data_IF_132906040663
#
_entry.id   IF_132906040663
#
_cell.length_a   1.000
_cell.length_b   1.000
_cell.length_c   1.000
_cell.angle_alpha   90.00
_cell.angle_beta   90.00
_cell.angle_gamma   90.00
#
_symmetry.space_group_name_H-M   'P 1'
#
loop_
_entity.id
_entity.type
_entity.pdbx_description
1 polymer ?
#
# COMPACT_ATOMS: atom_id res chain seq x y z
N UNK A 1 -43.26 30.31 52.46
CA UNK A 1 -42.55 29.49 51.54
C UNK A 1 -41.91 29.98 50.63
N UNK A 2 -40.38 29.20 50.94
CA UNK A 2 -39.35 29.35 50.42
C UNK A 2 -39.42 28.70 48.63
N UNK A 3 -39.08 29.25 47.75
CA UNK A 3 -39.10 28.79 46.51
C UNK A 3 -37.64 28.00 46.03
N UNK A 4 -37.56 27.21 46.07
CA UNK A 4 -35.72 26.88 45.70
C UNK A 4 -35.61 26.70 44.37
N UNK A 5 -34.76 27.26 44.08
CA UNK A 5 -33.93 27.32 42.66
C UNK A 5 -33.85 26.16 41.82
N UNK A 6 -33.42 25.75 40.85
CA UNK A 6 -33.09 25.08 39.95
C UNK A 6 -32.71 25.64 38.49
N UNK A 7 -31.20 25.85 38.55
CA UNK A 7 -30.54 26.25 36.97
C UNK A 7 -30.31 25.34 36.86
N UNK A 8 -30.39 24.63 35.50
CA UNK A 8 -30.48 23.39 34.76
C UNK A 8 -28.81 23.99 33.95
N UNK A 9 -27.37 23.06 34.10
CA UNK A 9 -26.49 23.66 33.81
C UNK A 9 -26.52 22.72 32.57
N UNK A 10 -26.37 23.20 31.73
CA UNK A 10 -26.35 22.65 30.36
C UNK A 10 -24.92 22.50 29.72
N UNK A 11 -23.81 21.57 30.31
CA UNK A 11 -22.54 21.32 30.63
C UNK A 11 -22.21 20.85 28.51
N UNK A 12 -22.04 22.39 28.10
CA UNK A 12 -21.68 21.91 26.87
C UNK A 12 -20.02 21.50 26.39
N UNK A 13 -19.94 19.73 26.36
CA UNK A 13 -19.33 19.21 25.85
C UNK A 13 -18.18 19.49 24.47
N UNK A 14 -17.53 20.70 24.93
CA UNK A 14 -16.58 20.74 23.42
C UNK A 14 -15.50 19.62 23.05
N UNK A 15 -16.29 18.81 22.49
CA UNK A 15 -15.44 17.60 21.39
C UNK A 15 -14.32 18.43 20.70
N UNK A 16 -12.98 19.22 21.28
CA UNK A 16 -12.08 19.07 20.56
C UNK A 16 -11.46 18.05 19.65
N UNK A 17 -12.26 17.59 18.33
CA UNK A 17 -11.39 16.52 17.63
C UNK A 17 -10.11 16.60 17.21
N UNK A 18 -9.28 16.65 17.67
CA UNK A 18 -8.10 15.96 17.26
C UNK A 18 -7.90 15.21 16.20
N UNK A 19 -8.29 16.05 14.57
CA UNK A 19 -8.02 15.74 13.29
C UNK A 19 -6.36 14.66 13.68
N UNK A 20 -6.32 13.39 13.82
CA UNK A 20 -4.83 12.38 13.40
C UNK A 20 -5.24 12.66 11.90
N UNK A 21 -3.98 13.29 11.47
CA UNK A 21 -3.57 14.28 10.00
C UNK A 21 -3.51 12.46 9.51
N UNK A 22 -3.90 11.89 8.58
CA UNK A 22 -3.30 10.74 8.16
C UNK A 22 -2.13 11.12 7.06
N UNK A 23 -0.90 10.27 7.36
CA UNK A 23 0.16 10.74 7.15
C UNK A 23 0.54 9.60 5.53
N UNK A 24 1.04 9.88 4.39
CA UNK A 24 1.18 8.82 3.16
C UNK A 24 2.82 8.40 3.92
N UNK A 25 3.18 7.43 3.93
CA UNK A 25 4.23 6.78 4.21
C UNK A 25 4.65 6.97 2.78
N UNK A 26 5.85 8.02 2.80
CA UNK A 26 6.76 7.69 1.20
C UNK A 26 7.30 6.90 1.53
N UNK A 27 7.67 5.81 0.78
CA UNK A 27 8.82 4.93 0.13
C UNK A 27 9.95 5.26 -0.92
N UNK A 28 10.48 6.07 -0.26
CA UNK A 28 11.90 6.85 -1.34
C UNK A 28 12.67 5.75 -2.29
N UNK A 29 13.22 6.13 -3.00
CA UNK A 29 14.20 5.60 -3.80
C UNK A 29 13.62 3.95 -4.22
N UNK A 30 12.64 4.02 -4.94
CA UNK A 30 11.70 2.78 -4.94
C UNK A 30 12.11 2.67 -6.53
N UNK A 31 12.13 1.61 -7.53
CA UNK A 31 12.06 1.58 -8.74
C UNK A 31 10.40 0.87 -9.08
N UNK A 32 9.79 1.59 -9.93
CA UNK A 32 8.16 1.18 -9.93
C UNK A 32 8.02 0.58 -11.90
N UNK A 33 7.93 -0.29 -11.98
CA UNK A 33 7.74 -1.08 -13.55
C UNK A 33 6.13 -1.54 -14.01
N UNK A 34 5.52 -1.13 -14.81
CA UNK A 34 4.58 -1.70 -15.74
C UNK A 34 5.29 -2.66 -16.61
N UNK A 35 5.06 -3.92 -16.81
CA UNK A 35 5.58 -4.59 -17.86
C UNK A 35 4.96 -4.03 -19.12
N UNK A 36 5.21 -4.14 -20.47
CA UNK A 36 4.79 -3.51 -22.06
C UNK A 36 3.97 -4.84 -22.31
N UNK A 37 4.72 -5.89 -22.79
CA UNK A 37 3.87 -6.67 -23.43
C UNK A 37 4.38 -8.11 -22.49
N UNK A 38 3.11 -8.68 -22.07
CA UNK A 38 3.31 -9.90 -21.34
C UNK A 38 2.24 -9.98 -20.60
N UNK A 39 1.31 -9.52 -20.60
CA UNK A 39 -0.27 -9.61 -19.32
C UNK A 39 -1.29 -9.88 -20.46
N UNK A 40 -2.45 -11.18 -19.85
CA UNK A 40 -3.48 -11.63 -20.04
C UNK A 40 -4.47 -9.98 -20.26
N UNK A 41 -5.72 -10.45 -20.58
CA UNK A 41 -6.42 -9.53 -21.08
C UNK A 41 -7.08 -9.13 -19.47
N UNK A 42 -6.98 -10.32 -18.74
CA UNK A 42 -7.43 -10.12 -17.32
C UNK A 42 -5.83 -9.93 -16.44
N UNK A 43 -4.75 -9.85 -16.65
CA UNK A 43 -3.53 -9.05 -16.13
C UNK A 43 -2.32 -8.63 -16.08
N UNK A 44 -1.83 -7.88 -15.53
CA UNK A 44 -0.39 -7.37 -15.34
C UNK A 44 1.10 -7.53 -14.83
N UNK A 45 1.82 -7.87 -15.12
CA UNK A 45 3.05 -8.12 -14.94
C UNK A 45 3.68 -6.40 -13.61
N UNK A 46 3.75 -6.31 -12.84
CA UNK A 46 4.94 -5.58 -12.77
C UNK A 46 5.74 -5.46 -11.78
N UNK A 47 7.15 -4.65 -11.42
CA UNK A 47 8.25 -5.10 -10.86
C UNK A 47 8.02 -4.00 -9.84
N UNK A 48 8.09 -4.00 -8.64
CA UNK A 48 8.21 -3.19 -7.20
C UNK A 48 9.58 -3.56 -6.81
N UNK A 49 10.72 -2.38 -6.85
CA UNK A 49 12.32 -2.67 -6.04
C UNK A 49 12.43 -1.56 -5.44
N UNK A 50 13.12 -1.81 -4.38
CA UNK A 50 13.73 -1.01 -3.28
C UNK A 50 14.58 -1.20 -2.93
N UNK A 51 15.72 -0.17 -2.43
CA UNK A 51 16.80 0.14 -2.28
C UNK A 51 17.35 -1.01 -1.03
N UNK A 52 16.36 -0.99 -0.38
CA UNK A 52 16.61 -1.33 1.27
C UNK A 52 17.27 -2.98 1.50
N UNK A 53 18.04 -3.27 2.15
CA UNK A 53 18.12 -4.65 2.15
C UNK A 53 17.59 -5.24 3.04
N UNK A 54 17.20 -4.75 4.02
CA UNK A 54 16.15 -5.48 5.05
C UNK A 54 14.84 -4.68 4.92
N UNK A 55 13.75 -5.53 5.44
CA UNK A 55 12.17 -5.30 5.06
C UNK A 55 11.36 -4.71 5.97
N UNK A 56 12.76 -5.68 7.53
CA UNK A 56 12.10 -5.52 8.94
C UNK A 56 11.68 -4.60 9.65
N UNK A 57 13.09 -3.77 9.11
CA UNK A 57 13.08 -2.11 9.72
C UNK A 57 11.64 -1.57 10.36
N UNK A 58 11.25 -0.77 11.63
CA UNK A 58 10.51 -0.79 12.15
C UNK A 58 10.56 1.00 11.32
N UNK A 59 8.98 1.52 11.32
CA UNK A 59 9.22 2.66 10.48
C UNK A 59 8.30 3.46 11.45
N UNK A 60 8.02 2.86 13.05
CA UNK A 60 7.61 3.56 13.33
C UNK A 60 6.37 3.21 14.02
N UNK A 61 5.55 3.33 15.12
CA UNK A 61 4.13 3.14 15.37
C UNK A 61 3.52 1.63 14.88
N UNK A 62 4.17 0.51 15.05
CA UNK A 62 4.06 -0.81 14.79
C UNK A 62 4.16 -1.16 13.23
N UNK A 63 4.45 -0.42 11.99
CA UNK A 63 4.21 -1.11 10.93
C UNK A 63 6.31 -0.65 10.97
N UNK A 64 6.50 -1.88 9.77
CA UNK A 64 7.78 -2.01 9.24
C UNK A 64 8.11 -1.64 7.51
N UNK A 65 9.19 -1.51 7.27
CA UNK A 65 9.29 -0.98 5.89
C UNK A 65 7.88 -2.32 5.34
N UNK A 66 8.57 -3.73 5.37
CA UNK A 66 7.36 -4.71 4.74
C UNK A 66 6.19 -3.74 4.07
N UNK A 67 5.34 -3.23 5.36
CA UNK A 67 3.86 -2.94 5.48
C UNK A 67 3.95 -1.96 4.60
N UNK A 68 4.69 -0.94 5.01
CA UNK A 68 4.60 0.46 3.51
C UNK A 68 4.71 0.05 2.41
N UNK A 69 5.19 -0.85 1.76
CA UNK A 69 5.95 -1.14 0.56
C UNK A 69 4.73 -2.03 0.36
N UNK A 70 3.70 -2.79 0.79
CA UNK A 70 3.38 -3.46 0.34
C UNK A 70 1.68 -2.55 0.15
N UNK A 71 1.87 -0.73 1.31
CA UNK A 71 0.85 -0.60 1.15
C UNK A 71 1.18 0.53 0.36
N UNK A 72 2.12 0.86 -0.77
CA UNK A 72 2.70 1.03 -2.06
C UNK A 72 2.59 0.26 -3.50
N UNK A 73 2.67 -0.77 -3.25
CA UNK A 73 1.98 -1.73 -4.10
C UNK A 73 0.38 -1.66 -4.20
N UNK A 74 -0.46 -1.23 -2.75
CA UNK A 74 -1.82 -1.43 -3.20
C UNK A 74 -2.32 -0.08 -3.70
N UNK A 75 -1.69 1.09 -3.12
CA UNK A 75 -1.98 2.23 -4.07
C UNK A 75 -1.38 2.46 -5.60
N UNK A 76 -0.43 1.70 -5.73
CA UNK A 76 -0.38 1.49 -7.57
C UNK A 76 -1.04 0.52 -7.86
N UNK A 77 -1.77 0.04 -7.55
CA UNK A 77 -2.86 -1.28 -8.36
C UNK A 77 -3.91 -0.75 -8.44
N UNK A 78 -4.62 0.27 -6.79
CA UNK A 78 -5.45 1.41 -6.90
C UNK A 78 -5.95 1.94 -8.12
N UNK A 79 -4.45 3.10 -8.56
CA UNK A 79 -4.45 3.77 -9.68
C UNK A 79 -4.82 3.02 -10.62
N UNK A 80 -3.76 1.84 -10.90
CA UNK A 80 -3.73 0.91 -12.34
C UNK A 80 -5.46 0.66 -12.67
N UNK A 81 -6.04 0.57 -11.56
CA UNK A 81 -7.49 -0.21 -11.47
C UNK A 81 -8.73 0.68 -11.81
N UNK A 82 -8.24 2.07 -11.80
CA UNK A 82 -9.62 2.76 -12.20
C UNK A 82 -10.67 2.39 -12.98
N UNK A 83 -10.31 2.17 -14.38
CA UNK A 83 -11.05 2.01 -15.22
C UNK A 83 -11.19 0.22 -15.88
N UNK A 84 -10.77 -0.41 -15.01
CA UNK A 84 -10.48 -1.85 -15.08
C UNK A 84 -11.64 -2.66 -14.40
N UNK A 85 -11.79 -4.00 -14.99
CA UNK A 85 -12.22 -5.12 -13.84
C UNK A 85 -12.16 -5.47 -12.52
N UNK A 86 -13.57 -5.56 -11.83
CA UNK A 86 -12.67 -6.06 -10.09
C UNK A 86 -11.44 -7.38 -10.33
N UNK A 87 -11.44 -8.53 -11.22
CA UNK A 87 -11.11 -9.53 -11.14
C UNK A 87 -9.73 -9.19 -11.81
N UNK A 88 -9.52 -7.82 -12.87
CA UNK A 88 -8.31 -8.07 -13.03
C UNK A 88 -7.17 -8.04 -11.72
N UNK A 89 -5.84 -8.59 -12.30
CA UNK A 89 -4.69 -8.94 -11.54
C UNK A 89 -3.58 -8.44 -11.79
N UNK A 90 -2.84 -7.47 -11.03
CA UNK A 90 -1.71 -6.84 -10.81
C UNK A 90 -0.82 -7.91 -10.13
N UNK A 91 0.31 -8.33 -10.63
CA UNK A 91 1.45 -9.55 -10.44
C UNK A 91 2.84 -8.86 -9.98
N UNK A 92 3.23 -8.49 -8.56
CA UNK A 92 4.25 -7.76 -8.12
C UNK A 92 5.18 -8.20 -7.91
N UNK A 93 6.40 -8.62 -8.75
CA UNK A 93 7.56 -8.93 -8.35
C UNK A 93 8.15 -7.57 -7.39
N UNK A 94 8.05 -8.09 -6.27
CA UNK A 94 8.65 -7.60 -5.17
C UNK A 94 10.46 -7.77 -5.09
N UNK A 95 11.04 -6.79 -4.84
CA UNK A 95 12.27 -7.17 -5.03
C UNK A 95 13.36 -5.89 -4.04
N UNK A 96 13.85 -6.74 -3.25
CA UNK A 96 14.59 -5.90 -2.28
C UNK A 96 16.57 -5.66 -2.46
N UNK A 97 17.57 -4.94 -2.16
CA UNK A 97 18.76 -5.13 -2.00
C UNK A 97 19.08 -4.68 -3.92
N UNK A 98 18.16 -3.58 -3.73
CA UNK A 98 18.18 -2.67 -5.57
C UNK A 98 18.30 -3.91 -6.35
N UNK A 99 17.37 -5.17 -6.08
CA UNK A 99 17.09 -6.53 -7.32
C UNK A 99 17.98 -7.60 -6.99
N UNK A 100 18.59 -7.68 -5.63
CA UNK A 100 19.47 -8.73 -5.00
C UNK A 100 18.99 -9.79 -4.54
N UNK A 101 17.78 -9.80 -4.09
CA UNK A 101 16.75 -10.28 -2.84
C UNK A 101 15.53 -10.32 -3.50
N UNK A 102 14.86 -11.81 -4.40
CA UNK A 102 12.98 -11.70 -4.40
C UNK A 102 12.87 -12.04 -3.20
N UNK A 103 11.31 -11.04 -2.61
CA UNK A 103 10.77 -11.34 -2.19
C UNK A 103 9.07 -11.85 -2.15
N UNK A 104 8.98 -12.10 -3.01
CA UNK A 104 7.65 -12.63 -3.66
C UNK A 104 7.29 -12.41 -4.59
N UNK A 105 6.17 -13.20 -5.02
CA UNK A 105 5.22 -12.24 -5.91
C UNK A 105 3.73 -11.76 -5.61
N UNK A 106 3.15 -10.95 -5.58
CA UNK A 106 2.46 -10.57 -4.76
C UNK A 106 1.47 -10.45 -6.29
N UNK A 107 -0.13 -11.20 -5.77
CA UNK A 107 -0.90 -11.18 -6.56
C UNK A 107 -2.20 -10.17 -6.39
N UNK A 108 -2.48 -8.74 -6.47
CA UNK A 108 -3.45 -8.12 -6.14
C UNK A 108 -4.12 -7.48 -7.26
N UNK A 109 -5.45 -7.59 -6.94
CA UNK A 109 -6.61 -7.51 -7.44
C UNK A 109 -7.43 -6.13 -7.66
N UNK A 110 -7.73 -5.92 -8.88
CA UNK A 110 -8.19 -4.26 -8.14
C UNK A 110 -9.64 -4.26 -7.44
N UNK A 111 -10.24 -5.42 -7.46
CA UNK A 111 -11.30 -5.44 -6.04
C UNK A 111 -10.59 -5.55 -4.96
N UNK A 112 -9.44 -6.01 -4.60
CA UNK A 112 -9.02 -6.20 -3.24
C UNK A 112 -8.64 -4.70 -2.82
N UNK A 113 -7.31 -4.25 -4.00
CA UNK A 113 -7.03 -2.49 -4.07
C UNK A 113 -8.19 -1.75 -3.28
N UNK A 114 -9.60 -1.56 -4.29
CA UNK A 114 -10.70 -1.10 -3.79
C UNK A 114 -11.12 -0.90 -2.44
N UNK A 115 -11.63 -2.27 -2.24
CA UNK A 115 -12.01 -2.80 -0.67
C UNK A 115 -11.10 -2.36 0.74
N UNK A 116 -9.74 -2.25 0.03
CA UNK A 116 -8.51 -1.93 0.87
C UNK A 116 -8.49 -0.21 0.92
N UNK A 117 -9.04 0.51 -0.25
CA UNK A 117 -8.80 1.58 -0.12
C UNK A 117 -10.54 2.48 0.69
N UNK A 118 -11.35 1.50 0.23
CA UNK A 118 -12.87 1.81 1.40
C UNK A 118 -12.64 1.26 3.04
N UNK A 119 -11.97 0.41 3.28
CA UNK A 119 -11.58 0.28 4.29
C UNK A 119 -10.81 1.36 5.02
N UNK A 120 -10.05 1.53 4.55
CA UNK A 120 -8.72 2.46 5.35
C UNK A 120 -8.50 3.86 4.67
N UNK A 121 -9.50 4.27 4.06
CA UNK A 121 -9.13 5.03 3.27
C UNK A 121 -8.41 5.88 2.30
N UNK A 122 -8.78 6.58 1.51
CA UNK A 122 -8.23 7.95 0.54
C UNK A 122 -7.11 8.91 1.51
N UNK A 123 -6.08 8.95 1.00
CA UNK A 123 -5.11 10.01 1.92
C UNK A 123 -4.84 10.70 0.80
N UNK A 124 -3.59 11.70 1.02
CA UNK A 124 -3.12 12.59 -0.06
C UNK A 124 -2.96 11.80 -1.45
N UNK A 125 -2.81 12.44 -2.09
CA UNK A 125 -1.94 12.25 -3.69
C UNK A 125 -0.60 12.86 -3.57
N UNK A 126 0.52 11.81 -4.27
CA UNK A 126 1.57 11.52 -4.21
C UNK A 126 2.19 11.41 -5.81
N UNK A 127 3.31 12.07 -6.17
CA UNK A 127 3.57 12.06 -7.19
C UNK A 127 4.69 11.34 -7.16
N UNK A 128 4.62 10.13 -8.11
CA UNK A 128 5.69 8.87 -8.27
C UNK A 128 6.02 8.80 -9.76
N UNK A 129 7.48 8.22 -9.86
CA UNK A 129 7.71 7.70 -11.00
C UNK A 129 7.50 6.56 -11.66
N UNK A 130 6.96 5.81 -12.61
CA UNK A 130 6.18 4.68 -12.94
C UNK A 130 7.03 4.48 -14.41
N UNK A 131 7.81 3.59 -14.22
CA UNK A 131 8.10 2.92 -15.94
C UNK A 131 7.41 2.32 -16.35
N UNK A 132 7.14 2.83 -17.55
CA UNK A 132 5.81 2.26 -18.59
C UNK A 132 6.67 1.31 -19.97
N UNK A 133 7.19 0.36 -19.99
CA UNK A 133 7.73 -0.17 -21.23
C UNK A 133 9.31 0.44 -21.24
N UNK A 134 9.86 1.27 -20.68
CA UNK A 134 11.11 1.70 -20.37
C UNK A 134 11.12 3.16 -20.34
N UNK A 135 9.87 3.49 -20.75
CA UNK A 135 9.44 5.30 -20.50
C UNK A 135 8.94 5.97 -19.60
N UNK A 136 9.96 6.28 -17.93
CA UNK A 136 9.70 7.03 -17.06
C UNK A 136 8.59 8.15 -17.59
N UNK A 137 7.61 7.85 -16.64
CA UNK A 137 6.43 8.86 -16.68
C UNK A 137 6.19 9.35 -15.22
N UNK A 138 5.92 10.41 -14.90
CA UNK A 138 5.13 11.37 -13.50
C UNK A 138 3.53 10.74 -13.28
N UNK A 139 3.47 10.19 -12.31
CA UNK A 139 1.62 9.88 -12.24
C UNK A 139 1.90 10.50 -10.43
N UNK A 140 0.43 10.68 -10.74
CA UNK A 140 -0.06 11.29 -9.54
C UNK A 140 -1.13 10.41 -8.83
N UNK A 141 -0.84 9.75 -7.84
CA UNK A 141 -1.60 8.67 -7.09
C UNK A 141 -1.98 8.73 -5.73
N UNK A 142 -3.46 8.36 -5.53
CA UNK A 142 -4.15 8.36 -3.81
C UNK A 142 -2.93 7.37 -3.15
N UNK A 143 -2.67 7.97 -2.02
CA UNK A 143 -2.13 7.23 -1.10
C UNK A 143 -3.14 6.79 0.11
N UNK A 144 -2.81 5.24 0.55
CA UNK A 144 -4.02 5.21 1.76
C UNK A 144 -3.85 6.19 2.82
N UNK A 145 -5.12 6.34 3.69
CA UNK A 145 -5.02 7.23 4.84
C UNK A 145 -5.02 6.58 6.17
N UNK A 146 -3.51 5.93 5.72
CA UNK A 146 -3.35 4.94 7.41
C UNK A 146 -2.84 6.56 8.58
N UNK A 147 -2.79 5.91 9.66
CA UNK A 147 -2.55 6.27 10.78
C UNK A 147 -3.20 5.82 12.08
N UNK A 148 -2.88 6.12 13.53
CA UNK A 148 -2.67 5.76 14.50
C UNK A 148 -3.83 4.81 14.72
N UNK A 149 -4.93 5.06 14.21
CA UNK A 149 -6.07 4.03 14.86
C UNK A 149 -6.45 2.87 13.76
N UNK A 150 -6.24 3.02 12.70
CA UNK A 150 -6.36 1.69 11.56
C UNK A 150 -4.53 1.18 11.44
N UNK A 151 -3.27 2.02 11.18
CA UNK A 151 -2.27 1.22 11.16
C UNK A 151 -1.86 -0.40 11.42
N UNK A 152 -2.57 -0.87 12.78
CA UNK A 152 -2.25 -1.84 13.06
C UNK A 152 -3.27 -3.25 13.01
N UNK A 153 -4.46 -2.63 12.03
CA UNK A 153 -5.07 -3.36 11.61
C UNK A 153 -5.07 -3.64 9.76
N UNK A 154 -3.99 -2.74 9.03
CA UNK A 154 -3.16 -2.71 7.96
C UNK A 154 -1.91 -3.95 8.18
N UNK A 155 -1.39 -3.55 9.06
CA UNK A 155 -0.26 -4.34 9.51
C UNK A 155 -1.19 -5.77 9.38
N UNK A 156 -2.34 -6.35 10.38
CA UNK A 156 -2.29 -7.31 10.44
C UNK A 156 -3.21 -7.73 8.73
N UNK A 157 -3.89 -6.94 7.93
CA UNK A 157 -4.52 -7.37 6.50
C UNK A 157 -2.63 -7.96 6.07
N UNK A 158 -2.08 -7.11 5.76
CA UNK A 158 -0.49 -7.22 5.07
C UNK A 158 -0.59 -8.99 5.60
N UNK A 159 -0.58 -8.91 6.50
CA UNK A 159 0.31 -10.77 7.03
C UNK A 159 -0.78 -11.70 6.60
N UNK A 160 -2.09 -11.52 5.52
CA UNK A 160 -3.02 -12.75 4.74
C UNK A 160 -2.44 -12.00 3.53
N UNK A 161 -1.83 -11.23 2.67
CA UNK A 161 -1.06 -11.24 1.55
C UNK A 161 0.18 -11.91 1.94
N UNK A 162 -0.11 -13.03 0.89
CA UNK A 162 0.89 -14.38 0.88
C UNK A 162 1.69 -14.11 -0.75
N UNK A 163 3.10 -14.05 -0.02
CA UNK A 163 3.91 -14.03 -1.58
C UNK A 163 4.16 -15.48 -2.03
N UNK A 164 4.28 -15.25 -3.87
CA UNK A 164 4.41 -16.78 -4.14
C UNK A 164 5.49 -17.06 -4.95
N UNK A 165 6.69 -17.82 -5.29
CA UNK A 165 7.06 -17.70 -6.42
C UNK A 165 6.90 -17.65 -7.66
N UNK A 166 7.61 -17.59 -8.40
CA UNK A 166 7.47 -17.53 -10.22
C UNK A 166 7.70 -18.62 -10.42
N UNK A 167 6.75 -19.14 -10.97
CA UNK A 167 6.91 -20.35 -12.10
C UNK A 167 7.96 -20.27 -13.27
N UNK A 168 8.80 -19.97 -12.85
CA UNK A 168 10.41 -20.40 -14.13
C UNK A 168 11.26 -21.40 -13.78
N UNK A 169 11.87 -21.56 -14.87
CA UNK A 169 12.98 -23.03 -14.50
C UNK A 169 14.46 -22.14 -14.67
N UNK A 170 15.33 -22.34 -13.57
CA UNK A 170 14.87 -22.44 -11.99
C UNK A 170 13.78 -21.91 -11.60
N UNK A 171 12.75 -22.07 -10.46
CA UNK A 171 11.72 -21.35 -10.18
C UNK A 171 12.07 -20.38 -8.67
N UNK A 172 11.78 -19.33 -8.72
CA UNK A 172 12.32 -18.42 -8.11
C UNK A 172 11.22 -18.03 -7.29
N UNK A 173 11.95 -18.02 -5.93
CA UNK A 173 11.48 -17.99 -4.41
C UNK A 173 11.13 -16.76 -3.22
N UNK A 174 10.82 -16.57 -2.34
CA UNK A 174 10.65 -15.74 -1.89
C UNK A 174 12.12 -15.72 -0.78
N UNK A 175 12.83 -14.87 -0.62
CA UNK A 175 14.16 -14.64 0.18
C UNK A 175 15.38 -15.44 -0.48
N UNK A 176 15.29 -15.63 -1.95
CA UNK A 176 16.12 -16.18 -2.54
C UNK A 176 16.76 -14.95 -3.78
N UNK A 177 18.40 -14.90 -3.59
CA UNK A 177 19.08 -13.76 -3.73
C UNK A 177 18.93 -14.06 -5.87
N UNK A 178 19.18 -13.00 -6.52
CA UNK A 178 19.10 -12.69 -8.01
C UNK A 178 20.29 -12.46 -8.26
N UNK A 179 21.32 -12.92 -9.09
CA UNK A 179 22.13 -12.98 -9.86
C UNK A 179 22.65 -12.32 -10.84
#
# INVERSE_FOLDING_TARGET
MKKNSSLVGVSLLISIGFSLKAIAIPVPNTYINFAGAGGDFDSRTATFRVSEQTTTTSIGKNLRLYEAHLAKMLELTYNFCQDREPNYIVYWNYEADEGKIFMGEFPLSCQFARETFQTFGTGVNETVTINHRGEPTQETIATLALNDKNRKQFASLVQTIKPQCIDTTPQICPGERLE
#
